data_IF_671168191173
#
_entry.id   IF_671168191173
#
_cell.length_a   1.000
_cell.length_b   1.000
_cell.length_c   1.000
_cell.angle_alpha   90.00
_cell.angle_beta   90.00
_cell.angle_gamma   90.00
#
_symmetry.space_group_name_H-M   'P 1'
#
loop_
_entity.id
_entity.type
_entity.pdbx_description
1 polymer ?
#
# COMPACT_ATOMS: atom_id res chain seq x y z
N UNK A 1 6.51 46.89 40.05
CA UNK A 1 5.88 45.27 40.31
C UNK A 1 4.87 44.59 39.31
N UNK A 2 4.54 45.19 38.01
CA UNK A 2 3.37 44.81 37.10
C UNK A 2 3.99 43.90 35.74
N UNK A 3 5.43 43.82 35.44
CA UNK A 3 6.03 43.17 34.23
C UNK A 3 6.27 41.78 34.00
N UNK A 4 6.14 41.24 35.53
CA UNK A 4 6.09 40.27 35.32
C UNK A 4 5.23 38.91 35.60
N UNK A 5 4.47 39.23 36.03
CA UNK A 5 2.85 38.58 35.46
C UNK A 5 2.43 38.55 33.74
N UNK A 6 2.34 39.14 33.33
CA UNK A 6 2.35 39.65 31.45
C UNK A 6 3.25 38.50 30.74
N UNK A 7 4.67 37.94 31.50
CA UNK A 7 5.73 37.38 30.35
C UNK A 7 5.13 35.87 30.98
N UNK A 8 4.39 35.22 32.09
CA UNK A 8 4.06 34.17 32.78
C UNK A 8 2.85 34.12 31.92
N UNK A 9 1.91 34.52 31.85
CA UNK A 9 0.53 34.75 30.54
C UNK A 9 0.66 34.27 29.18
N UNK A 10 1.34 35.06 28.11
CA UNK A 10 1.77 34.73 27.61
C UNK A 10 3.06 33.25 27.25
N UNK A 11 3.92 32.98 28.30
CA UNK A 11 4.64 31.39 28.29
C UNK A 11 3.26 30.53 28.23
N UNK A 12 2.21 30.46 28.62
CA UNK A 12 1.10 29.89 29.09
C UNK A 12 0.05 29.81 27.56
N UNK A 13 -0.14 30.64 27.13
CA UNK A 13 -0.83 31.25 25.52
C UNK A 13 0.19 30.52 24.69
N UNK A 14 1.76 30.52 24.81
CA UNK A 14 2.40 29.58 23.82
C UNK A 14 2.70 28.17 24.13
N UNK A 15 2.71 27.75 25.25
CA UNK A 15 2.06 26.33 25.30
C UNK A 15 1.13 25.63 25.18
N UNK A 16 0.07 26.27 25.56
CA UNK A 16 -1.07 26.06 24.99
C UNK A 16 -1.59 25.91 23.29
N UNK A 17 -1.17 26.77 22.62
CA UNK A 17 -1.21 26.81 20.87
C UNK A 17 -0.19 25.43 20.27
N UNK A 18 0.37 24.26 21.48
CA UNK A 18 1.63 23.41 21.10
C UNK A 18 0.69 22.34 21.13
N UNK A 19 -0.67 22.35 21.72
CA UNK A 19 -0.87 20.96 22.04
C UNK A 19 -2.06 20.67 21.00
N UNK A 20 -2.74 21.39 20.48
CA UNK A 20 -3.01 21.46 19.29
C UNK A 20 -2.48 20.66 17.93
N UNK A 21 -1.53 20.22 18.05
CA UNK A 21 -0.89 19.06 17.06
C UNK A 21 -2.10 17.88 16.44
N UNK A 22 -3.03 18.59 16.05
CA UNK A 22 -4.46 17.51 15.35
C UNK A 22 -3.70 15.96 14.88
N UNK A 23 -4.09 15.02 15.80
CA UNK A 23 -4.07 13.52 14.92
C UNK A 23 -4.80 13.09 13.75
N UNK A 24 -3.94 13.57 12.92
CA UNK A 24 -4.45 13.20 11.34
C UNK A 24 -4.95 11.66 11.46
N UNK A 25 -6.26 11.46 10.89
CA UNK A 25 -7.01 10.43 11.52
C UNK A 25 -6.82 9.43 10.00
N UNK A 26 -6.15 8.59 9.48
CA UNK A 26 -6.19 7.96 8.46
C UNK A 26 -7.01 7.12 8.35
N UNK A 27 -7.94 6.55 7.57
CA UNK A 27 -8.36 5.44 7.64
C UNK A 27 -7.33 4.26 7.40
N UNK A 28 -7.43 2.97 7.89
CA UNK A 28 -6.24 1.78 7.39
C UNK A 28 -6.84 1.27 6.14
N UNK A 29 -6.60 0.59 5.63
CA UNK A 29 -6.66 -0.42 4.20
C UNK A 29 -7.51 -1.34 4.52
N UNK A 30 -8.65 -0.90 4.03
CA UNK A 30 -10.14 -1.99 4.11
C UNK A 30 -9.68 -3.35 3.22
N UNK A 31 -10.28 -4.71 3.78
CA UNK A 31 -10.43 -6.03 3.28
C UNK A 31 -12.24 -6.15 2.60
N UNK A 32 -11.86 -6.84 1.94
CA UNK A 32 -13.30 -7.83 1.57
C UNK A 32 -14.09 -8.05 2.38
N UNK A 33 -15.06 -8.24 3.02
CA UNK A 33 -15.79 -8.99 3.82
C UNK A 33 -15.27 -11.14 3.91
N UNK A 34 -14.69 -11.30 2.67
CA UNK A 34 -14.54 -12.83 2.83
C UNK A 34 -13.44 -12.79 1.41
N UNK A 35 -12.18 -13.30 1.34
CA UNK A 35 -11.23 -13.69 0.74
C UNK A 35 -10.58 -15.27 0.56
N UNK A 36 -10.42 -16.02 0.18
CA UNK A 36 -9.56 -17.18 0.32
C UNK A 36 -8.44 -17.65 -0.78
N UNK A 37 -7.49 -17.61 0.44
CA UNK A 37 -6.29 -17.92 0.04
C UNK A 37 -5.83 -19.74 -0.68
N UNK A 38 -5.96 -19.78 -1.74
CA UNK A 38 -5.98 -21.21 -2.07
C UNK A 38 -4.72 -21.87 -1.83
N UNK A 39 -4.66 -23.44 -1.39
CA UNK A 39 -3.88 -24.15 -1.74
C UNK A 39 -2.66 -24.06 -3.11
N UNK A 40 -0.83 -23.56 -2.65
CA UNK A 40 -0.81 -23.63 -3.90
C UNK A 40 -0.49 -24.81 -4.50
N UNK A 41 -0.67 -24.64 -5.92
CA UNK A 41 -0.42 -26.39 -6.94
C UNK A 41 0.73 -26.86 -6.64
N UNK A 42 1.16 -28.42 -6.84
CA UNK A 42 2.34 -28.22 -6.73
C UNK A 42 3.06 -28.28 -8.24
N UNK A 43 2.84 -28.13 -8.81
CA UNK A 43 3.41 -27.30 -10.09
C UNK A 43 3.70 -26.39 -10.64
N UNK A 44 3.71 -25.20 -9.15
CA UNK A 44 4.05 -23.76 -8.76
C UNK A 44 5.38 -23.45 -8.68
N UNK A 45 6.72 -23.25 -9.05
CA UNK A 45 7.95 -22.90 -7.95
C UNK A 45 7.93 -22.46 -6.53
N UNK A 46 8.53 -22.78 -5.99
CA UNK A 46 8.35 -22.20 -4.26
C UNK A 46 8.33 -21.04 -4.55
N UNK A 47 9.30 -19.92 -5.73
CA UNK A 47 9.29 -19.06 -5.20
C UNK A 47 7.86 -18.17 -5.39
N UNK A 48 7.26 -18.69 -5.83
CA UNK A 48 5.62 -18.22 -6.74
C UNK A 48 5.04 -18.45 -5.51
N UNK A 49 5.00 -20.15 -4.94
CA UNK A 49 4.04 -20.28 -3.82
C UNK A 49 4.12 -19.14 -2.62
N UNK A 50 5.48 -18.87 -2.54
CA UNK A 50 5.76 -17.82 -1.31
C UNK A 50 5.22 -16.99 -1.26
N UNK A 51 4.31 -16.25 -2.86
CA UNK A 51 3.66 -14.88 -2.85
C UNK A 51 2.31 -14.89 -2.06
N UNK A 52 1.24 -16.42 -1.89
CA UNK A 52 -0.16 -16.83 -1.74
C UNK A 52 0.06 -16.06 -0.23
N UNK A 53 -0.40 -15.50 -0.01
CA UNK A 53 -0.77 -14.43 1.56
C UNK A 53 -1.19 -13.65 1.47
N UNK A 54 -0.57 -12.69 2.66
CA UNK A 54 -1.65 -11.14 3.14
C UNK A 54 -0.17 -10.62 3.19
N UNK A 55 0.14 -9.56 2.69
CA UNK A 55 1.36 -8.75 2.70
C UNK A 55 0.64 -7.15 3.20
N UNK A 56 1.32 -6.64 4.62
CA UNK A 56 0.83 -5.30 5.13
C UNK A 56 2.52 -4.85 4.47
N UNK A 57 2.02 -3.21 4.05
CA UNK A 57 2.97 -2.60 4.39
C UNK A 57 2.88 -1.14 3.90
N UNK A 58 4.14 -0.35 3.21
CA UNK A 58 3.59 1.10 3.02
C UNK A 58 4.19 1.02 1.65
N UNK A 59 3.03 2.22 0.58
CA UNK A 59 3.93 2.78 -0.46
C UNK A 59 4.60 4.00 -0.03
N UNK A 60 5.92 3.95 -0.32
CA UNK A 60 6.48 5.42 -0.26
C UNK A 60 6.74 5.82 1.23
N UNK A 61 6.36 4.58 2.61
CA UNK A 61 6.28 4.73 3.94
C UNK A 61 5.35 6.19 4.08
N UNK A 62 4.06 6.23 3.34
CA UNK A 62 2.77 6.97 3.91
C UNK A 62 2.26 6.25 3.88
N UNK A 63 1.58 5.88 2.98
CA UNK A 63 0.47 4.84 2.48
C UNK A 63 0.22 3.39 2.81
N UNK A 64 -0.70 3.39 4.14
CA UNK A 64 -0.94 1.93 4.43
C UNK A 64 -1.96 1.03 3.20
N UNK A 65 -0.79 -0.29 3.36
CA UNK A 65 -1.36 -0.68 1.96
C UNK A 65 -1.48 -2.35 2.21
N UNK A 66 -2.38 -3.07 2.19
CA UNK A 66 -2.75 -4.71 2.23
C UNK A 66 -2.58 -5.34 0.58
N UNK A 67 -1.41 -6.44 0.60
CA UNK A 67 -1.67 -7.64 -1.21
C UNK A 67 -2.01 -7.91 -0.23
N UNK A 68 -3.00 -8.63 -0.79
CA UNK A 68 -3.63 -10.15 -0.90
C UNK A 68 -3.69 -11.09 -1.80
N UNK A 69 -2.60 -11.74 -2.16
CA UNK A 69 -2.77 -12.90 -3.38
C UNK A 69 -3.43 -14.06 -2.87
N UNK A 70 -4.31 -14.80 -3.49
CA UNK A 70 -5.25 -15.48 -3.31
C UNK A 70 -4.80 -16.78 -4.17
N UNK A 71 -4.44 -16.49 -5.15
CA UNK A 71 -3.95 -17.79 -6.40
C UNK A 71 -3.05 -17.23 -7.06
N UNK A 72 -2.35 -18.49 -7.54
CA UNK A 72 -1.23 -18.41 -8.86
C UNK A 72 -1.39 -19.51 -9.44
N UNK A 73 -1.90 -19.19 -10.74
CA UNK A 73 -1.80 -20.26 -11.71
C UNK A 73 -0.32 -20.11 -12.70
N UNK A 74 -0.61 -20.69 -13.70
CA UNK A 74 1.20 -20.75 -14.39
C UNK A 74 1.42 -19.69 -15.06
N UNK A 75 0.59 -18.56 -15.45
CA UNK A 75 0.75 -17.35 -15.72
C UNK A 75 -0.06 -16.53 -15.32
N UNK A 76 -0.92 -16.04 -14.39
CA UNK A 76 -1.49 -15.17 -13.52
C UNK A 76 -1.94 -15.93 -12.36
N UNK A 77 -1.99 -14.44 -11.84
CA UNK A 77 -2.42 -14.25 -9.99
C UNK A 77 -3.83 -13.43 -9.85
N UNK A 78 -4.37 -13.81 -9.00
CA UNK A 78 -5.42 -13.27 -8.23
C UNK A 78 -5.00 -12.30 -7.03
N UNK A 79 -5.01 -11.15 -7.25
CA UNK A 79 -4.65 -9.68 -6.58
C UNK A 79 -5.39 -9.21 -6.30
N UNK A 80 -5.49 -9.51 -4.19
CA UNK A 80 -6.58 -8.38 -3.77
C UNK A 80 -5.38 -7.28 -3.42
N UNK A 81 -5.77 -5.91 -4.18
CA UNK A 81 -4.84 -4.42 -3.54
C UNK A 81 -5.93 -3.24 -2.94
N UNK A 82 -5.56 -3.36 -1.69
CA UNK A 82 -5.85 -2.49 -0.42
C UNK A 82 -5.23 -1.24 -0.18
N UNK A 83 -5.82 0.19 0.32
CA UNK A 83 -5.13 1.15 0.64
C UNK A 83 -6.09 1.73 1.53
N UNK A 84 -5.18 2.53 2.87
CA UNK A 84 -5.63 3.12 3.14
C UNK A 84 -5.97 4.68 3.09
N UNK A 85 -6.01 5.59 3.70
CA UNK A 85 -5.94 6.92 3.48
C UNK A 85 -7.30 7.85 4.00
N UNK A 86 -7.32 8.79 2.69
CA UNK A 86 -8.57 9.63 3.16
C UNK A 86 -9.83 8.94 2.74
N UNK A 87 -9.75 8.47 0.94
CA UNK A 87 -10.71 7.46 0.51
C UNK A 87 -9.77 5.87 0.20
N UNK A 88 -9.64 5.35 1.37
CA UNK A 88 -9.46 4.14 1.31
C UNK A 88 -10.03 3.22 0.55
N UNK A 89 -9.54 1.72 0.31
CA UNK A 89 -10.46 0.94 -1.02
C UNK A 89 -9.57 -0.06 -0.84
N UNK A 90 -10.24 -0.81 -1.52
CA UNK A 90 -9.70 -2.09 -2.36
C UNK A 90 -9.65 -3.02 -3.55
N UNK A 91 -9.26 -3.22 -4.32
CA UNK A 91 -9.48 -3.93 -5.72
C UNK A 91 -9.63 -4.88 -6.18
N UNK A 92 -9.96 -5.96 -6.75
CA UNK A 92 -9.17 -7.12 -7.43
C UNK A 92 -8.59 -7.00 -8.76
N UNK A 93 -7.62 -7.49 -8.59
CA UNK A 93 -6.23 -7.86 -10.02
C UNK A 93 -6.61 -9.27 -10.59
N UNK A 94 -7.23 -9.23 -11.42
CA UNK A 94 -7.84 -10.47 -11.97
C UNK A 94 -6.57 -11.26 -13.00
N UNK A 95 -5.72 -10.10 -13.46
CA UNK A 95 -4.95 -10.13 -15.08
C UNK A 95 -3.20 -9.64 -14.24
N UNK A 96 -3.10 -10.06 -13.36
CA UNK A 96 -1.78 -9.73 -12.93
C UNK A 96 -0.77 -10.88 -13.41
N UNK A 97 0.28 -10.38 -14.51
CA UNK A 97 0.93 -11.80 -15.31
C UNK A 97 2.50 -11.91 -14.42
N UNK A 98 2.58 -13.36 -14.50
CA UNK A 98 3.59 -13.61 -13.87
C UNK A 98 5.35 -14.18 -15.08
N UNK A 99 5.54 -13.20 -14.87
CA UNK A 99 7.05 -13.03 -16.14
C UNK A 99 8.65 -14.03 -14.85
N UNK A 100 8.27 -14.86 -14.29
CA UNK A 100 9.47 -15.32 -13.32
C UNK A 100 8.77 -15.23 -11.61
N UNK A 101 9.82 -14.94 -10.85
CA UNK A 101 9.82 -14.48 -9.66
C UNK A 101 8.96 -13.06 -9.08
N UNK A 102 7.95 -12.47 -9.78
CA UNK A 102 8.02 -11.21 -9.94
C UNK A 102 5.86 -11.53 -10.22
N UNK A 103 4.78 -10.90 -9.43
CA UNK A 103 3.71 -10.32 -10.17
C UNK A 103 3.62 -9.07 -10.73
N UNK A 104 2.66 -8.95 -11.84
CA UNK A 104 3.42 -7.64 -12.62
C UNK A 104 1.87 -7.42 -12.49
N UNK A 105 1.25 -5.68 -12.71
CA UNK A 105 -0.42 -5.49 -13.26
C UNK A 105 -0.10 -4.24 -13.21
N UNK A 106 -1.57 -3.83 -14.53
CA UNK A 106 -0.90 -2.64 -14.80
C UNK A 106 -2.70 -1.85 -14.85
N UNK A 107 -2.92 -0.62 -14.33
CA UNK A 107 -3.68 0.01 -13.60
C UNK A 107 -3.92 1.42 -15.06
N UNK A 108 -4.59 1.52 -15.48
CA UNK A 108 -4.96 2.73 -16.65
C UNK A 108 -5.61 4.07 -15.52
N UNK A 109 -5.67 4.01 -14.33
CA UNK A 109 -6.64 5.11 -13.55
C UNK A 109 -5.58 4.50 -12.20
N UNK A 110 -5.74 5.62 -11.16
CA UNK A 110 -5.66 5.60 -10.13
C UNK A 110 -6.85 5.33 -9.18
N UNK A 111 -6.87 4.25 -8.15
CA UNK A 111 -8.20 3.86 -7.51
C UNK A 111 -8.55 4.50 -7.11
N UNK A 112 -7.69 5.68 -6.32
CA UNK A 112 -8.29 7.14 -5.43
C UNK A 112 -8.36 8.11 -6.03
N UNK A 113 -8.31 8.40 -7.88
CA UNK A 113 -8.58 9.57 -8.68
C UNK A 113 -9.02 8.96 -10.39
N UNK A 114 -10.42 8.78 -9.98
CA UNK A 114 -11.27 8.53 -11.34
C UNK A 114 -10.91 9.51 -12.57
N UNK A 115 -10.46 10.77 -11.81
CA UNK A 115 -10.25 11.66 -13.08
C UNK A 115 -8.47 11.43 -13.71
N UNK A 116 -7.36 10.62 -12.98
CA UNK A 116 -6.20 10.92 -13.36
C UNK A 116 -5.83 9.52 -14.47
N UNK A 117 -5.47 9.94 -15.26
CA UNK A 117 -4.94 8.76 -16.08
C UNK A 117 -3.67 8.44 -15.86
N UNK A 118 -3.44 7.24 -15.64
CA UNK A 118 -2.38 6.69 -14.72
C UNK A 118 -1.83 5.35 -15.31
N UNK A 119 -1.18 4.72 -16.23
CA UNK A 119 -0.88 4.19 -16.80
C UNK A 119 0.30 3.56 -16.01
N UNK A 120 -0.10 3.00 -15.09
CA UNK A 120 0.72 2.54 -13.75
C UNK A 120 0.64 1.01 -13.54
N UNK A 121 2.46 0.51 -13.88
CA UNK A 121 2.40 -0.54 -13.49
C UNK A 121 2.70 -1.02 -12.51
N UNK A 122 2.48 -1.94 -11.27
CA UNK A 122 3.20 -2.39 -10.06
C UNK A 122 3.30 -3.70 -10.26
N UNK A 123 4.97 -3.59 -10.00
CA UNK A 123 5.43 -4.77 -10.11
C UNK A 123 6.02 -5.21 -8.20
N UNK A 124 5.72 -6.25 -8.17
CA UNK A 124 5.77 -7.24 -6.87
C UNK A 124 6.99 -8.03 -7.47
N UNK A 125 7.55 -8.38 -6.14
CA UNK A 125 9.19 -9.11 -6.29
C UNK A 125 9.49 -9.67 -4.45
N UNK A 126 9.46 -11.30 -5.16
CA UNK A 126 9.46 -12.05 -3.51
C UNK A 126 10.95 -11.53 -3.44
N UNK A 127 11.65 -11.31 -2.13
CA UNK A 127 12.97 -11.51 -0.99
C UNK A 127 13.36 -12.82 -1.14
N UNK A 128 14.85 -13.24 -1.49
CA UNK A 128 15.56 -14.10 -1.19
C UNK A 128 14.99 -15.29 -0.24
N UNK A 129 14.82 -14.76 1.28
CA UNK A 129 14.12 -15.40 2.30
C UNK A 129 13.03 -16.04 1.61
N UNK A 130 12.32 -15.62 0.74
CA UNK A 130 10.40 -15.68 0.83
C UNK A 130 9.65 -15.35 2.13
N UNK A 131 9.79 -13.97 2.63
CA UNK A 131 9.46 -13.86 3.94
C UNK A 131 8.69 -12.44 3.57
N UNK A 132 9.38 -11.32 2.72
CA UNK A 132 8.97 -10.40 2.55
C UNK A 132 9.11 -10.13 0.75
N UNK A 133 7.96 -9.37 0.36
CA UNK A 133 7.56 -8.66 -0.71
C UNK A 133 8.07 -7.19 -1.00
N UNK A 134 8.69 -6.89 -1.98
CA UNK A 134 9.04 -5.47 -2.51
C UNK A 134 7.82 -4.94 -3.42
N UNK A 135 7.19 -4.17 -3.20
CA UNK A 135 6.83 -3.64 -3.95
C UNK A 135 7.22 -2.24 -5.06
N UNK A 136 6.93 -2.27 -6.72
CA UNK A 136 7.43 -1.02 -7.16
C UNK A 136 6.33 -0.36 -8.20
N UNK A 137 5.50 0.47 -8.01
CA UNK A 137 4.58 1.03 -8.64
C UNK A 137 5.64 2.21 -9.47
N UNK A 138 5.07 2.01 -10.81
CA UNK A 138 5.82 2.67 -11.69
C UNK A 138 4.59 4.18 -12.59
N UNK A 139 4.50 5.02 -12.02
CA UNK A 139 3.73 5.89 -12.67
C UNK A 139 4.31 7.04 -13.97
N UNK A 140 4.36 6.98 -15.23
CA UNK A 140 4.94 7.15 -16.18
C UNK A 140 4.42 8.37 -16.59
N UNK A 141 3.18 9.00 -16.43
CA UNK A 141 2.92 10.11 -16.74
C UNK A 141 3.89 11.18 -15.57
N UNK A 142 4.41 10.48 -14.85
CA UNK A 142 4.64 11.56 -13.89
C UNK A 142 6.83 11.36 -13.93
N UNK A 143 6.75 10.25 -14.49
CA UNK A 143 8.03 9.47 -14.60
C UNK A 143 8.55 9.29 -13.13
N UNK A 144 7.74 8.46 -12.11
CA UNK A 144 8.23 8.63 -10.62
C UNK A 144 7.96 6.88 -10.41
N UNK A 145 9.39 6.26 -9.79
CA UNK A 145 9.01 5.44 -9.29
C UNK A 145 8.54 4.94 -7.70
N UNK A 146 7.60 4.59 -7.15
CA UNK A 146 7.32 4.49 -5.93
C UNK A 146 8.11 2.56 -5.32
N UNK A 147 8.53 2.82 -4.28
CA UNK A 147 8.90 1.61 -3.56
C UNK A 147 7.93 1.42 -2.60
N UNK A 148 7.80 -0.24 -2.05
CA UNK A 148 7.15 -0.12 -0.78
C UNK A 148 7.90 -1.23 -0.32
N UNK A 149 8.07 -1.49 0.96
CA UNK A 149 8.97 -2.29 1.70
C UNK A 149 7.77 -2.89 2.91
#
# INVERSE_FOLDING_TARGET
MKNKKRNIIWGYILFLLFVFMGCVTTTPPPLPSSFDIASPSDDIPSELSAFLGVWEGKWGGMMETIIVVEKIDEDKATVIYSWGGKEAGYMYIDDSIIPGPTIEWRMDKLPSEDNVDCPCSITLKMNKDLNSIIGFASLEVYKVKLRAD
#
